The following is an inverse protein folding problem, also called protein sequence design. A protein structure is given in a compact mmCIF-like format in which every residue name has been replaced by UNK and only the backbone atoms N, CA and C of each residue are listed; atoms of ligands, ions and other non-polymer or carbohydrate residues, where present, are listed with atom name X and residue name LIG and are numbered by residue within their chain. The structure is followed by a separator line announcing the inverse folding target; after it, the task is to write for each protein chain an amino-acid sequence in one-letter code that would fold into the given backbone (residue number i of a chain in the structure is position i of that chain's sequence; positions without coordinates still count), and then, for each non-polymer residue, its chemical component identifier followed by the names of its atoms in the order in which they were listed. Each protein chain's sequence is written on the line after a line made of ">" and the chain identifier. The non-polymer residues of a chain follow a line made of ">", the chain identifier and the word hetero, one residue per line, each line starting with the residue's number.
data_IF_779609358973
#
_entry.id   IF_779609358973
#
_cell.length_a   1.000
_cell.length_b   1.000
_cell.length_c   1.000
_cell.angle_alpha   90.00
_cell.angle_beta   90.00
_cell.angle_gamma   90.00
#
_symmetry.space_group_name_H-M   'P 1'
#
loop_
_entity.id
_entity.type
_entity.pdbx_description
1 polymer ?
#
# COMPACT_ATOMS: atom_id res chain seq x y z
N UNK A 1 -52.83 -13.10 -48.84
CA UNK A 1 -53.00 -11.74 -49.06
C UNK A 1 -54.86 -12.11 -49.03
N UNK A 2 -55.73 -10.81 -48.32
CA UNK A 2 -55.55 -10.19 -47.26
C UNK A 2 -55.94 -10.54 -46.06
N UNK A 3 -55.11 -9.97 -44.87
CA UNK A 3 -56.10 -8.45 -43.97
C UNK A 3 -57.41 -9.54 -42.98
N UNK A 4 -57.45 -8.38 -41.85
CA UNK A 4 -57.05 -8.01 -40.88
C UNK A 4 -58.06 -7.63 -39.46
N UNK A 5 -57.03 -7.26 -38.19
CA UNK A 5 -57.73 -7.93 -36.99
C UNK A 5 -58.24 -8.71 -36.24
N UNK A 6 -57.46 -9.12 -35.08
CA UNK A 6 -57.69 -8.28 -33.52
C UNK A 6 -58.62 -8.43 -32.90
N UNK A 7 -58.77 -9.28 -31.53
CA UNK A 7 -57.89 -8.84 -30.66
C UNK A 7 -58.85 -9.81 -29.35
N UNK A 8 -57.62 -10.51 -28.41
CA UNK A 8 -58.43 -10.50 -26.86
C UNK A 8 -58.70 -12.16 -26.34
N UNK A 9 -57.95 -13.03 -25.57
CA UNK A 9 -58.35 -14.29 -24.80
C UNK A 9 -57.07 -14.10 -24.03
N UNK A 10 -56.90 -15.24 -22.65
CA UNK A 10 -55.95 -13.77 -21.63
C UNK A 10 -55.44 -14.72 -20.71
N UNK A 11 -53.97 -13.68 -20.47
CA UNK A 11 -53.47 -13.78 -19.03
C UNK A 11 -53.11 -15.60 -18.73
N UNK A 12 -51.95 -15.59 -18.86
CA UNK A 12 -51.15 -16.22 -17.52
C UNK A 12 -49.74 -15.84 -17.78
N UNK A 13 -49.27 -14.93 -17.14
CA UNK A 13 -47.44 -14.62 -16.81
C UNK A 13 -47.02 -13.71 -15.77
N UNK A 14 -45.88 -14.13 -14.91
CA UNK A 14 -45.38 -13.39 -14.13
C UNK A 14 -45.48 -14.31 -12.72
N UNK A 15 -45.07 -15.41 -12.38
CA UNK A 15 -44.56 -15.62 -10.94
C UNK A 15 -42.87 -15.69 -11.02
N UNK A 16 -42.10 -14.75 -11.36
CA UNK A 16 -40.76 -14.40 -10.96
C UNK A 16 -40.36 -13.05 -11.63
N UNK A 17 -40.35 -12.06 -10.87
CA UNK A 17 -39.09 -10.87 -10.70
C UNK A 17 -39.44 -10.09 -9.65
N UNK A 18 -39.62 -9.67 -8.56
CA UNK A 18 -39.54 -8.92 -7.52
C UNK A 18 -38.77 -9.20 -5.94
N UNK A 19 -37.65 -8.95 -6.43
CA UNK A 19 -36.97 -7.92 -5.07
C UNK A 19 -35.83 -7.45 -5.26
N UNK A 20 -35.35 -7.22 -6.40
CA UNK A 20 -34.05 -5.83 -6.43
C UNK A 20 -34.52 -5.01 -6.12
N UNK A 21 -34.14 -4.08 -4.43
CA UNK A 21 -34.16 -2.83 -3.92
C UNK A 21 -34.78 -3.74 -2.47
N UNK A 22 -33.65 -3.57 -1.75
CA UNK A 22 -32.64 -1.74 -1.81
C UNK A 22 -32.20 -2.61 -0.43
N UNK A 23 -30.64 -2.12 -0.30
CA UNK A 23 -29.58 -1.57 0.48
C UNK A 23 -28.65 -0.28 -0.15
N UNK A 24 -28.90 0.52 0.46
CA UNK A 24 -27.49 1.37 -0.31
C UNK A 24 -25.93 1.27 -0.06
N UNK A 25 -25.67 1.29 -0.86
CA UNK A 25 -24.08 1.32 -0.54
C UNK A 25 -23.24 1.15 -2.13
N UNK A 26 -23.77 2.55 -3.10
CA UNK A 26 -23.67 2.89 -3.79
C UNK A 26 -22.43 4.24 -4.56
N UNK A 27 -21.91 5.10 -3.37
CA UNK A 27 -21.59 6.07 -3.22
C UNK A 27 -20.15 6.04 -2.75
N UNK A 28 -19.79 5.14 -2.33
CA UNK A 28 -18.31 5.05 -1.79
C UNK A 28 -17.10 4.43 -2.47
N UNK A 29 -17.38 3.49 -3.55
CA UNK A 29 -16.43 2.58 -3.89
C UNK A 29 -15.87 3.22 -4.86
N UNK A 30 -15.97 4.60 -5.44
CA UNK A 30 -15.33 5.35 -6.92
C UNK A 30 -14.21 6.50 -6.30
N UNK A 31 -14.32 6.55 -4.86
CA UNK A 31 -13.34 7.65 -5.09
C UNK A 31 -11.99 7.61 -4.40
N UNK A 32 -11.04 8.62 -4.42
CA UNK A 32 -9.89 8.30 -3.79
C UNK A 32 -9.74 8.36 -2.83
N UNK A 33 -8.60 7.86 -2.06
CA UNK A 33 -8.71 8.01 -0.45
C UNK A 33 -8.77 9.02 0.61
N UNK A 34 -9.53 9.22 1.38
CA UNK A 34 -9.63 10.62 2.16
C UNK A 34 -8.10 11.11 2.72
N UNK A 35 -8.18 11.94 3.44
CA UNK A 35 -7.00 12.88 3.67
C UNK A 35 -6.74 12.07 5.32
N UNK A 36 -8.33 12.03 5.80
CA UNK A 36 -8.02 10.97 7.49
C UNK A 36 -7.42 9.43 7.19
N UNK A 37 -7.72 9.03 5.84
CA UNK A 37 -7.10 7.34 5.34
C UNK A 37 -5.50 7.92 5.23
N UNK A 38 -5.03 8.68 4.41
CA UNK A 38 -3.94 9.21 4.25
C UNK A 38 -2.91 9.24 5.74
N UNK A 39 -3.92 10.08 6.85
CA UNK A 39 -3.33 10.95 7.96
C UNK A 39 -3.49 9.41 8.67
N UNK A 40 -4.47 8.58 8.64
CA UNK A 40 -4.01 7.35 9.32
C UNK A 40 -3.07 6.35 8.60
N UNK A 41 -2.77 6.32 7.59
CA UNK A 41 -1.48 5.83 6.84
C UNK A 41 -0.45 6.06 7.25
N UNK A 42 -0.01 7.74 7.52
CA UNK A 42 1.59 8.03 7.88
C UNK A 42 1.57 7.97 9.37
N UNK A 43 0.59 7.48 10.19
CA UNK A 43 0.53 7.31 11.30
C UNK A 43 1.19 5.65 11.87
N UNK A 44 0.67 4.70 10.79
CA UNK A 44 0.84 3.41 10.50
C UNK A 44 2.42 3.85 10.32
N UNK A 45 2.77 4.19 9.17
CA UNK A 45 3.75 4.00 9.16
C UNK A 45 4.92 4.64 9.63
N UNK A 46 4.85 5.66 10.21
CA UNK A 46 5.43 5.90 11.82
C UNK A 46 5.88 4.42 12.77
N UNK A 47 4.56 3.89 12.87
CA UNK A 47 4.45 2.95 13.90
C UNK A 47 5.55 2.02 13.34
N UNK A 48 5.83 1.61 11.97
CA UNK A 48 6.52 0.66 11.66
C UNK A 48 7.94 1.03 12.21
N UNK A 49 8.39 1.95 11.45
CA UNK A 49 9.66 2.58 11.88
C UNK A 49 9.99 2.65 13.03
N UNK A 50 8.82 3.12 13.87
CA UNK A 50 9.07 2.40 15.84
C UNK A 50 9.56 1.17 15.94
N UNK A 51 8.83 0.13 15.54
CA UNK A 51 8.85 -1.07 15.77
C UNK A 51 10.36 -1.55 15.01
N UNK A 52 10.83 -1.33 14.16
CA UNK A 52 11.81 -1.34 13.62
C UNK A 52 13.05 -1.03 14.75
N UNK A 53 12.95 0.35 15.04
CA UNK A 53 13.65 0.71 16.37
C UNK A 53 13.56 0.44 17.65
N UNK A 54 12.51 -0.31 18.21
CA UNK A 54 12.38 -1.09 19.12
C UNK A 54 13.48 -2.66 18.89
N UNK A 55 12.90 -3.36 17.76
CA UNK A 55 13.77 -4.15 17.45
C UNK A 55 15.22 -4.39 17.13
N UNK A 56 16.17 -3.10 16.94
CA UNK A 56 16.94 -2.72 16.95
C UNK A 56 17.64 -2.78 18.30
N UNK A 57 16.72 -2.20 19.12
CA UNK A 57 17.38 -1.61 20.37
C UNK A 57 17.36 -3.43 21.35
N UNK A 58 16.12 -4.34 20.90
CA UNK A 58 16.73 -5.30 21.63
C UNK A 58 17.12 -6.59 21.08
N UNK A 59 18.25 -5.91 19.89
CA UNK A 59 19.40 -6.56 19.71
C UNK A 59 20.50 -6.66 20.39
N UNK A 60 20.93 -5.43 20.62
CA UNK A 60 21.57 -4.74 21.43
C UNK A 60 21.36 -5.66 22.50
N UNK A 61 20.71 -5.76 23.63
CA UNK A 61 20.47 -6.68 24.61
C UNK A 61 20.54 -8.37 24.61
N UNK A 62 20.26 -8.29 23.27
CA UNK A 62 20.01 -10.09 22.82
C UNK A 62 21.99 -10.52 22.35
N UNK A 63 22.85 -9.55 22.11
CA UNK A 63 24.01 -9.84 22.04
C UNK A 63 23.86 -10.22 20.04
N UNK A 64 22.78 -9.57 19.17
CA UNK A 64 22.52 -9.89 18.21
C UNK A 64 22.82 -8.71 17.40
N UNK A 65 23.27 -9.20 15.87
CA UNK A 65 23.61 -7.95 14.40
C UNK A 65 21.64 -7.32 14.28
N UNK A 66 21.52 -6.15 14.64
CA UNK A 66 20.60 -5.26 14.30
C UNK A 66 19.48 -6.10 13.35
N UNK A 67 20.54 -5.81 11.93
CA UNK A 67 19.41 -6.22 11.06
C UNK A 67 19.48 -8.04 10.85
N UNK A 68 20.23 -8.52 11.62
CA UNK A 68 19.85 -10.05 11.72
C UNK A 68 18.52 -10.65 12.51
N UNK A 69 18.51 -9.55 14.03
CA UNK A 69 17.26 -9.82 14.28
C UNK A 69 16.27 -8.94 14.00
N UNK A 70 16.38 -8.22 12.85
CA UNK A 70 15.40 -7.41 11.66
C UNK A 70 14.83 -8.67 10.64
N UNK A 71 15.60 -9.04 10.74
CA UNK A 71 14.98 -10.60 9.33
C UNK A 71 14.21 -11.52 10.13
N UNK A 72 14.95 -12.32 11.29
CA UNK A 72 13.95 -13.02 12.42
C UNK A 72 12.92 -12.29 12.34
N UNK A 73 12.74 -10.80 13.10
CA UNK A 73 11.39 -10.28 12.89
C UNK A 73 10.15 -10.74 11.95
N UNK A 74 10.94 -10.10 10.59
CA UNK A 74 10.08 -10.40 9.70
C UNK A 74 9.93 -11.67 9.18
N UNK A 75 10.69 -13.27 9.13
CA UNK A 75 10.32 -13.84 8.74
C UNK A 75 9.24 -14.42 10.15
N UNK A 76 9.40 -14.10 10.78
CA UNK A 76 8.57 -14.52 12.43
C UNK A 76 6.62 -13.94 11.57
N UNK A 77 6.93 -12.38 11.60
CA UNK A 77 5.71 -11.83 11.21
C UNK A 77 4.52 -12.51 9.82
N UNK A 78 5.77 -12.97 8.36
CA UNK A 78 5.39 -13.36 7.55
C UNK A 78 4.67 -14.94 8.20
N UNK A 79 4.97 -15.77 8.39
CA UNK A 79 4.75 -17.21 9.03
C UNK A 79 3.20 -16.85 9.99
N UNK A 80 3.43 -15.86 10.89
CA UNK A 80 2.17 -15.82 11.58
C UNK A 80 1.33 -15.08 10.64
N UNK A 81 1.62 -14.09 9.74
CA UNK A 81 0.43 -13.78 8.56
C UNK A 81 -0.15 -15.31 7.88
N UNK A 82 0.96 -16.37 7.54
CA UNK A 82 0.52 -17.14 6.80
C UNK A 82 -0.61 -18.16 7.65
N UNK A 83 -0.79 -18.03 8.65
CA UNK A 83 -1.09 -18.81 9.67
C UNK A 83 -2.45 -18.21 10.16
N UNK A 84 -2.51 -16.83 10.14
CA UNK A 84 -3.77 -15.76 10.47
C UNK A 84 -4.57 -15.74 8.83
N UNK A 85 -3.96 -15.87 7.83
CA UNK A 85 -4.70 -15.16 6.60
C UNK A 85 -5.40 -16.51 6.07
N UNK A 86 -5.14 -18.20 6.84
CA UNK A 86 -5.89 -19.39 6.40
C UNK A 86 -6.64 -19.69 7.84
N UNK A 87 -7.34 -19.19 9.00
CA UNK A 87 -7.67 -18.99 9.96
C UNK A 87 -9.09 -19.17 9.82
N UNK A 88 -9.75 -19.70 9.86
CA UNK A 88 -11.39 -19.97 9.55
C UNK A 88 -12.00 -19.25 10.68
N UNK A 89 -11.47 -18.84 12.10
CA UNK A 89 -12.43 -17.69 12.32
C UNK A 89 -11.36 -16.50 13.01
N UNK A 90 -12.15 -15.83 12.09
CA UNK A 90 -11.70 -14.32 11.81
C UNK A 90 -12.77 -13.59 12.60
N UNK A 91 -13.03 -13.15 13.25
CA UNK A 91 -13.94 -12.02 13.65
C UNK A 91 -13.43 -10.97 12.90
N UNK A 92 -14.68 -10.48 11.88
CA UNK A 92 -14.58 -9.43 11.06
C UNK A 92 -13.99 -8.13 11.01
N UNK A 93 -14.16 -7.78 12.75
CA UNK A 93 -13.86 -6.32 13.19
C UNK A 93 -12.35 -7.07 13.74
N UNK A 94 -12.04 -7.62 13.60
CA UNK A 94 -10.39 -7.44 14.91
C UNK A 94 -9.36 -7.44 13.85
N UNK A 95 -8.41 -6.19 14.06
CA UNK A 95 -7.33 -6.17 13.34
C UNK A 95 -6.07 -7.22 13.97
N UNK A 96 -5.50 -7.57 13.15
CA UNK A 96 -3.91 -8.56 13.45
C UNK A 96 -2.99 -7.29 13.93
N UNK A 97 -2.48 -8.56 15.40
CA UNK A 97 -1.05 -7.62 15.56
C UNK A 97 -0.42 -6.88 14.56
N UNK A 98 0.75 -6.21 15.01
CA UNK A 98 1.28 -5.26 14.43
C UNK A 98 2.09 -5.91 13.36
N UNK A 99 3.02 -7.13 13.39
CA UNK A 99 3.51 -7.64 12.70
C UNK A 99 2.77 -8.21 11.67
N UNK A 100 1.51 -9.24 11.63
CA UNK A 100 0.69 -9.69 10.58
C UNK A 100 0.34 -8.25 10.11
N UNK A 101 0.40 -7.30 10.29
CA UNK A 101 -0.65 -6.31 9.63
C UNK A 101 0.57 -5.41 8.57
N UNK A 102 1.76 -5.18 9.27
CA UNK A 102 2.87 -5.39 8.06
C UNK A 102 3.27 -6.11 7.30
N UNK A 103 2.93 -7.46 7.22
CA UNK A 103 3.24 -8.45 6.91
C UNK A 103 1.97 -8.34 5.14
N UNK A 104 0.80 -8.28 6.02
CA UNK A 104 -0.99 -8.09 5.28
C UNK A 104 -0.86 -6.60 4.45
N UNK A 105 -0.19 -5.84 4.89
CA UNK A 105 0.23 -3.95 4.43
C UNK A 105 1.10 -4.23 3.07
N UNK A 106 2.19 -4.73 3.27
CA UNK A 106 3.11 -5.43 2.09
C UNK A 106 2.87 -5.78 1.23
N UNK A 107 1.96 -7.05 1.00
CA UNK A 107 1.10 -7.92 0.09
C UNK A 107 0.43 -6.88 -0.58
N UNK A 108 -0.36 -5.79 0.17
CA UNK A 108 -1.52 -5.44 -0.55
C UNK A 108 -0.99 -4.37 -1.31
N UNK A 109 0.36 -3.48 -0.93
CA UNK A 109 0.95 -3.00 -2.08
C UNK A 109 1.70 -3.71 -2.94
N UNK A 110 1.32 -4.56 -3.48
CA UNK A 110 1.76 -5.22 -4.63
C UNK A 110 0.45 -5.88 -5.39
N UNK A 111 -0.41 -5.20 -6.19
CA UNK A 111 -1.56 -5.47 -6.46
C UNK A 111 -2.15 -6.46 -7.50
N UNK A 112 -0.85 -6.71 -8.21
CA UNK A 112 -1.25 -7.83 -9.28
C UNK A 112 -0.89 -9.19 -8.03
N UNK A 113 -0.06 -9.55 -7.10
CA UNK A 113 -0.08 -10.28 -6.41
C UNK A 113 -1.01 -10.45 -5.46
N UNK A 114 -1.32 -9.62 -5.00
CA UNK A 114 -2.67 -9.45 -4.17
C UNK A 114 -4.18 -10.23 -4.72
N UNK A 115 -4.39 -9.67 -5.86
CA UNK A 115 -5.13 -10.04 -6.78
C UNK A 115 -5.04 -11.29 -7.15
N UNK A 116 -4.07 -12.16 -7.51
CA UNK A 116 -3.47 -13.21 -7.74
C UNK A 116 -3.87 -14.28 -6.55
N UNK A 117 -3.57 -13.87 -5.51
CA UNK A 117 -3.86 -14.62 -4.33
C UNK A 117 -5.17 -14.81 -3.94
N UNK A 118 -6.06 -13.66 -4.13
CA UNK A 118 -7.87 -13.48 -4.10
C UNK A 118 -8.11 -14.34 -5.15
N UNK A 119 -7.58 -14.55 -6.49
CA UNK A 119 -8.25 -15.44 -7.06
C UNK A 119 -8.10 -16.92 -7.22
N UNK A 120 -6.95 -17.28 -6.40
CA UNK A 120 -6.56 -18.65 -6.24
C UNK A 120 -7.10 -19.14 -4.63
N UNK A 121 -8.19 -18.40 -4.46
CA UNK A 121 -9.08 -18.34 -3.17
C UNK A 121 -8.33 -18.00 -1.80
N UNK A 122 -7.27 -16.75 -1.92
CA UNK A 122 -7.04 -16.36 -0.79
C UNK A 122 -8.32 -15.46 0.15
N UNK A 123 -8.19 -15.88 1.45
CA UNK A 123 -9.82 -15.39 2.22
C UNK A 123 -9.56 -13.54 3.04
N UNK A 124 -8.70 -12.81 2.40
CA UNK A 124 -8.56 -11.71 2.59
C UNK A 124 -9.49 -10.60 1.78
N UNK A 125 -10.85 -9.73 2.63
CA UNK A 125 -11.31 -9.48 1.70
C UNK A 125 -10.79 -8.23 1.00
N UNK A 126 -11.45 -7.67 0.28
CA UNK A 126 -10.93 -6.89 -1.04
C UNK A 126 -11.29 -5.17 -0.38
N UNK A 127 -11.84 -5.31 0.89
CA UNK A 127 -12.15 -3.62 1.85
C UNK A 127 -11.20 -3.14 1.74
N UNK A 128 -10.07 -3.77 2.55
CA UNK A 128 -8.80 -3.74 2.88
C UNK A 128 -8.57 -3.49 4.18
N UNK A 129 -7.60 -2.31 4.55
CA UNK A 129 -7.41 -1.94 5.99
C UNK A 129 -8.71 -1.40 6.41
N UNK A 130 -9.14 -1.27 7.47
CA UNK A 130 -9.91 -0.57 8.44
C UNK A 130 -9.74 0.75 9.02
N UNK A 131 -9.58 1.83 8.98
CA UNK A 131 -8.60 3.02 9.11
C UNK A 131 -9.17 3.24 10.82
N UNK A 132 -9.98 3.30 10.78
CA UNK A 132 -10.80 3.56 12.11
C UNK A 132 -10.22 2.75 13.20
N UNK A 133 -9.52 1.62 13.05
CA UNK A 133 -9.12 0.39 13.99
C UNK A 133 -7.68 0.95 14.28
N UNK A 134 -7.33 1.67 13.43
CA UNK A 134 -5.64 1.82 13.45
C UNK A 134 -5.44 2.59 14.72
N UNK A 135 -6.31 3.19 15.59
CA UNK A 135 -5.90 4.40 16.85
C UNK A 135 -5.40 3.75 17.72
N UNK A 136 -3.97 3.22 17.83
CA UNK A 136 -3.16 3.81 19.21
C UNK A 136 -1.86 3.78 18.58
N UNK A 137 -1.17 4.80 18.34
CA UNK A 137 0.35 5.26 18.47
C UNK A 137 0.94 4.43 19.67
N UNK A 138 1.89 3.27 19.18
CA UNK A 138 2.33 2.51 20.46
C UNK A 138 3.54 2.90 20.70
N UNK A 139 4.21 3.45 21.55
CA UNK A 139 5.31 3.80 22.27
C UNK A 139 6.48 2.69 21.92
N UNK A 140 7.89 2.82 21.99
CA UNK A 140 8.90 2.59 22.06
C UNK A 140 9.06 1.15 22.50
N UNK A 141 8.86 2.06 24.19
CA UNK A 141 8.56 1.00 25.61
C UNK A 141 7.43 -0.37 25.61
N UNK A 142 6.29 0.10 25.06
CA UNK A 142 5.08 -0.73 24.89
C UNK A 142 5.38 -1.85 23.48
N UNK A 143 6.11 -1.55 22.39
CA UNK A 143 6.84 -2.70 21.61
C UNK A 143 7.59 -2.99 21.87
N UNK A 144 8.85 -2.85 22.57
CA UNK A 144 9.61 -3.77 22.89
C UNK A 144 9.16 -4.98 24.00
N UNK A 145 8.15 -4.29 25.02
CA UNK A 145 7.17 -5.25 25.83
C UNK A 145 6.69 -6.54 25.11
N UNK A 146 5.80 -6.04 23.87
CA UNK A 146 5.08 -6.92 23.06
C UNK A 146 6.26 -8.03 22.13
N UNK A 147 7.31 -7.67 22.12
CA UNK A 147 8.01 -8.83 21.24
C UNK A 147 8.97 -10.12 22.14
N UNK A 148 7.85 -11.02 21.89
CA UNK A 148 8.37 -11.75 22.52
C UNK A 148 10.43 -12.33 21.83
N UNK A 149 11.34 -11.81 22.73
CA UNK A 149 12.46 -12.20 22.06
C UNK A 149 13.59 -13.57 21.93
N UNK A 150 12.80 -14.36 23.52
CA UNK A 150 13.39 -15.75 23.24
C UNK A 150 12.63 -16.74 21.75
N UNK A 151 10.87 -16.31 21.62
CA UNK A 151 10.42 -17.02 20.57
C UNK A 151 10.85 -16.44 19.07
N UNK A 152 11.69 -15.29 19.19
CA UNK A 152 12.77 -15.04 17.81
C UNK A 152 13.56 -15.57 17.73
N UNK A 153 14.37 -15.48 19.13
CA UNK A 153 16.08 -16.26 18.43
C UNK A 153 15.43 -18.07 18.64
N UNK A 154 14.90 -18.55 18.71
CA UNK A 154 14.27 -19.82 18.74
C UNK A 154 14.97 -20.50 17.28
N UNK A 155 15.06 -21.75 17.57
CA UNK A 155 15.84 -22.34 16.07
C UNK A 155 14.89 -22.14 15.13
N UNK A 156 15.08 -21.68 14.12
CA UNK A 156 14.23 -21.66 13.31
C UNK A 156 12.92 -23.10 12.16
N UNK A 157 11.85 -22.69 13.12
CA UNK A 157 11.14 -23.77 12.53
C UNK A 157 10.79 -23.15 10.86
N UNK A 158 11.21 -23.60 9.70
CA UNK A 158 11.07 -23.54 8.62
C UNK A 158 10.42 -21.95 8.15
N UNK A 159 10.73 -20.72 8.47
CA UNK A 159 10.78 -19.60 8.18
C UNK A 159 11.42 -19.27 7.06
N UNK A 160 10.83 -19.47 5.66
CA UNK A 160 11.79 -18.54 4.47
C UNK A 160 11.59 -17.60 4.29
N UNK A 161 10.67 -16.99 5.12
CA UNK A 161 10.37 -14.97 4.45
C UNK A 161 9.27 -15.01 3.49
N UNK A 162 8.71 -16.24 2.89
CA UNK A 162 7.80 -16.12 1.11
C UNK A 162 6.39 -16.72 2.21
N UNK A 163 5.68 -16.12 1.77
CA UNK A 163 4.53 -16.14 2.17
C UNK A 163 3.81 -17.47 1.12
N UNK A 164 3.37 -18.21 1.96
CA UNK A 164 2.70 -19.73 0.58
C UNK A 164 0.89 -19.51 0.99
N UNK A 165 0.76 -19.67 0.03
CA UNK A 165 -1.04 -19.95 0.33
C UNK A 165 -0.96 -21.32 -0.40
N UNK A 166 -1.41 -22.42 -0.02
CA UNK A 166 -1.82 -23.91 -0.34
C UNK A 166 -3.09 -24.47 -0.62
N UNK A 167 -3.63 -25.08 -1.32
CA UNK A 167 -4.95 -25.43 -1.42
C UNK A 167 -5.25 -26.65 -0.21
N UNK A 168 -6.58 -26.81 0.11
CA UNK A 168 -7.04 -27.56 1.51
C UNK A 168 -6.28 -29.27 1.70
N UNK A 169 -5.78 -29.49 -0.09
CA UNK A 169 -5.08 -30.78 -0.21
C UNK A 169 -3.62 -30.51 0.18
N UNK A 170 -2.81 -29.52 0.69
CA UNK A 170 -1.65 -28.73 0.56
C UNK A 170 -0.65 -28.73 -0.63
N UNK A 171 -1.23 -28.54 -1.62
CA UNK A 171 -1.10 -28.02 -2.84
C UNK A 171 -0.21 -26.32 -2.45
N UNK A 172 0.52 -26.32 -3.07
CA UNK A 172 0.92 -24.87 -3.29
C UNK A 172 0.62 -24.08 -4.17
N UNK A 173 -0.87 -23.18 -4.27
CA UNK A 173 -1.04 -22.28 -4.98
C UNK A 173 -0.34 -20.70 -5.10
N UNK A 174 0.10 -20.80 -4.32
CA UNK A 174 0.44 -18.87 -4.78
C UNK A 174 1.49 -18.97 -3.50
N UNK A 175 3.41 -17.81 -4.20
CA UNK A 175 3.95 -17.77 -3.33
C UNK A 175 4.43 -16.47 -3.45
N UNK A 176 4.83 -15.46 -2.14
CA UNK A 176 5.50 -14.48 -2.72
C UNK A 176 6.27 -14.30 -1.61
N UNK A 177 7.84 -13.64 -1.95
CA UNK A 177 8.66 -13.26 -0.88
C UNK A 177 8.44 -12.04 -0.33
N UNK A 178 7.43 -12.47 1.05
CA UNK A 178 7.31 -11.23 1.48
C UNK A 178 8.19 -10.37 2.26
N UNK A 179 9.01 -11.24 2.59
CA UNK A 179 10.22 -10.23 3.83
C UNK A 179 10.39 -9.19 2.98
N UNK A 180 10.99 -9.90 1.41
CA UNK A 180 11.84 -9.12 0.67
C UNK A 180 10.96 -7.28 0.47
N UNK A 181 9.61 -7.97 0.04
CA UNK A 181 8.28 -6.40 0.16
C UNK A 181 8.09 -5.84 1.60
N UNK A 182 8.59 -6.23 2.59
CA UNK A 182 8.25 -5.86 3.93
C UNK A 182 9.48 -4.76 3.71
N UNK A 183 10.54 -5.26 3.33
CA UNK A 183 11.90 -3.93 3.66
C UNK A 183 12.01 -3.27 2.66
N UNK A 184 11.28 -3.11 1.32
CA UNK A 184 10.83 -2.43 0.46
C UNK A 184 10.76 -0.73 0.84
N UNK A 185 8.62 -1.65 1.50
CA UNK A 185 8.31 -0.76 2.04
C UNK A 185 8.62 -0.05 2.89
N UNK A 186 9.51 -0.57 3.82
CA UNK A 186 9.81 -0.22 4.74
C UNK A 186 11.17 1.23 4.48
N UNK A 187 11.54 1.21 3.25
CA UNK A 187 12.23 2.34 2.85
C UNK A 187 11.75 3.22 2.69
N UNK A 188 10.06 3.37 2.31
CA UNK A 188 9.05 3.88 2.08
C UNK A 188 8.43 4.86 3.27
N UNK A 189 8.50 3.82 4.31
CA UNK A 189 8.00 4.19 5.62
C UNK A 189 9.09 5.36 6.02
N UNK A 190 10.21 5.04 6.33
CA UNK A 190 11.37 5.65 6.78
C UNK A 190 11.47 7.50 5.58
N UNK A 191 11.44 7.62 4.91
CA UNK A 191 11.40 8.94 4.20
C UNK A 191 9.78 9.67 4.63
N UNK A 192 8.69 8.75 4.18
CA UNK A 192 7.72 9.83 5.37
C UNK A 192 7.99 10.12 6.90
N UNK A 193 7.90 9.16 7.19
CA UNK A 193 8.59 9.64 8.71
C UNK A 193 9.62 10.47 8.55
N UNK A 194 10.66 11.02 7.62
CA UNK A 194 11.69 11.77 8.35
C UNK A 194 10.81 13.18 7.48
N UNK A 195 9.89 13.64 7.01
CA UNK A 195 9.27 14.07 6.32
C UNK A 195 8.11 14.75 7.29
N UNK A 196 7.93 14.21 8.54
CA UNK A 196 7.15 14.64 9.41
C UNK A 196 5.85 15.16 9.39
N UNK A 197 5.24 14.87 8.30
CA UNK A 197 3.99 15.81 7.82
C UNK A 197 3.07 16.24 8.33
N UNK A 198 2.65 14.73 8.84
CA UNK A 198 1.65 15.49 10.32
C UNK A 198 2.18 16.15 11.45
N UNK A 199 3.42 16.84 11.68
CA UNK A 199 3.85 17.81 12.40
C UNK A 199 4.34 18.97 11.70
N UNK A 200 3.65 19.17 10.49
CA UNK A 200 3.58 20.41 9.65
C UNK A 200 2.80 21.48 9.82
N UNK A 201 2.79 22.69 9.54
CA UNK A 201 1.62 23.97 9.81
C UNK A 201 0.57 23.53 9.79
N UNK A 202 0.08 23.17 8.49
CA UNK A 202 -1.22 22.53 7.91
C UNK A 202 -1.09 21.30 6.90
N UNK A 203 -1.46 20.13 8.13
CA UNK A 203 -1.59 19.04 7.73
C UNK A 203 -2.27 18.63 6.38
N UNK A 204 -3.87 19.30 6.98
CA UNK A 204 -5.10 18.63 6.30
C UNK A 204 -4.45 19.47 4.54
N UNK A 205 -4.43 20.46 4.62
CA UNK A 205 -4.14 21.17 3.35
C UNK A 205 -2.96 20.21 2.38
N UNK A 206 -1.97 20.06 2.88
CA UNK A 206 -0.76 18.95 2.42
C UNK A 206 -1.49 18.00 1.99
N UNK A 207 -2.07 17.10 2.33
CA UNK A 207 -3.05 16.16 2.04
C UNK A 207 -4.02 16.20 1.05
N UNK A 208 -4.67 17.57 1.39
CA UNK A 208 -5.63 17.92 0.26
C UNK A 208 -4.75 17.96 -0.99
N UNK A 209 -3.66 18.71 -1.08
CA UNK A 209 -3.01 19.30 -2.16
C UNK A 209 -2.04 17.92 -2.91
N UNK A 210 -1.99 17.22 -1.77
CA UNK A 210 -1.65 15.51 -2.45
C UNK A 210 -2.60 14.44 -3.34
N UNK A 211 -3.79 14.50 -2.79
CA UNK A 211 -5.15 14.00 -3.01
C UNK A 211 -5.26 14.14 -4.81
N UNK A 212 -5.14 15.96 -4.89
CA UNK A 212 -5.33 16.59 -6.23
C UNK A 212 -4.46 15.90 -7.00
N UNK A 213 -2.83 15.91 -6.79
CA UNK A 213 -2.33 15.66 -7.48
C UNK A 213 -2.02 14.37 -7.76
N UNK A 214 -2.36 13.03 -7.14
CA UNK A 214 -2.46 12.26 -7.33
C UNK A 214 -3.90 12.01 -8.62
N UNK A 215 -5.12 12.43 -8.57
CA UNK A 215 -6.08 12.26 -9.34
C UNK A 215 -5.20 13.21 -10.76
N UNK A 216 -4.37 13.80 -10.96
CA UNK A 216 -3.41 14.49 -12.06
C UNK A 216 -2.76 13.52 -12.84
N UNK A 217 -2.08 12.92 -11.39
CA UNK A 217 -0.83 11.64 -12.02
C UNK A 217 -1.45 10.55 -12.54
N UNK A 218 -3.03 10.17 -12.42
CA UNK A 218 -3.63 9.03 -12.54
C UNK A 218 -4.64 9.58 -14.15
N UNK A 219 -4.57 10.78 -14.48
CA UNK A 219 -4.78 11.04 -16.25
C UNK A 219 -3.77 11.02 -17.06
N UNK A 220 -2.37 11.51 -15.96
CA UNK A 220 -1.57 11.84 -17.45
C UNK A 220 -0.72 9.61 -17.53
N UNK A 221 -1.21 9.31 -16.75
CA UNK A 221 -0.67 7.40 -16.87
C UNK A 221 -1.98 6.97 -18.13
N UNK A 222 -2.99 7.66 -18.18
CA UNK A 222 -4.18 7.64 -18.97
C UNK A 222 -3.85 7.86 -20.35
N UNK A 223 -3.19 9.29 -20.28
CA UNK A 223 -3.05 10.01 -21.44
C UNK A 223 -1.90 9.26 -22.06
N UNK A 224 -0.70 8.88 -21.27
CA UNK A 224 0.59 8.17 -22.02
C UNK A 224 0.67 6.62 -21.74
N UNK A 225 0.08 6.19 -22.68
CA UNK A 225 0.14 4.34 -22.64
C UNK A 225 1.57 3.76 -22.93
N UNK A 226 2.09 3.27 -22.09
CA UNK A 226 3.30 2.48 -22.36
C UNK A 226 4.58 3.50 -21.73
N UNK A 227 4.05 4.85 -21.55
CA UNK A 227 5.36 5.53 -20.52
C UNK A 227 5.28 5.24 -18.82
N UNK A 228 6.71 5.06 -18.71
CA UNK A 228 6.74 4.49 -17.33
C UNK A 228 6.43 5.96 -16.24
N UNK A 229 5.32 5.99 -15.13
CA UNK A 229 5.29 7.12 -14.51
C UNK A 229 5.73 7.06 -13.67
N UNK A 230 6.60 7.82 -12.60
CA UNK A 230 7.47 8.16 -11.41
C UNK A 230 7.00 9.06 -10.49
N UNK A 231 5.84 8.60 -9.37
CA UNK A 231 5.46 9.59 -8.40
C UNK A 231 5.96 10.08 -7.89
N UNK A 232 5.59 11.50 -7.12
CA UNK A 232 6.45 12.54 -6.48
C UNK A 232 6.10 11.27 -4.43
N UNK A 233 6.71 11.61 -3.34
CA UNK A 233 6.10 10.95 -2.56
C UNK A 233 4.68 10.84 -2.22
N UNK A 234 4.30 12.28 -2.06
CA UNK A 234 2.84 12.74 -2.02
C UNK A 234 1.83 12.21 -2.94
N UNK A 235 2.03 11.87 -3.96
CA UNK A 235 1.65 11.00 -4.40
C UNK A 235 1.34 9.43 -4.63
N UNK A 236 2.93 9.33 -4.43
CA UNK A 236 3.21 7.81 -3.89
C UNK A 236 2.75 7.24 -2.51
N UNK A 237 2.27 8.21 -1.58
CA UNK A 237 1.73 8.22 0.06
C UNK A 237 0.04 7.55 -0.50
N UNK A 238 -0.83 8.75 -1.03
CA UNK A 238 -2.22 8.77 -1.98
C UNK A 238 -1.83 7.50 -2.67
N UNK A 239 -1.09 7.30 -3.89
CA UNK A 239 -1.37 5.61 -3.84
C UNK A 239 -1.50 4.51 -3.15
N UNK A 240 -0.14 4.32 -2.47
CA UNK A 240 -0.33 3.58 -1.26
C UNK A 240 -1.40 3.37 -0.60
N UNK A 241 -1.69 4.47 -0.01
CA UNK A 241 -3.20 4.14 1.06
C UNK A 241 -4.23 3.63 0.47
N UNK A 242 -4.47 4.14 -1.48
CA UNK A 242 -5.56 3.49 -2.31
C UNK A 242 -4.98 2.03 -2.55
N UNK A 243 -4.00 1.73 -2.47
CA UNK A 243 -3.58 0.64 -3.01
C UNK A 243 -4.25 -0.50 -1.61
N UNK A 244 -4.24 0.09 -0.55
CA UNK A 244 -4.40 -0.57 0.94
C UNK A 244 -6.28 -1.13 1.11
N UNK A 245 -6.96 -0.35 0.14
CA UNK A 245 -8.38 -0.65 -0.64
C UNK A 245 -8.52 -1.70 -1.89
N UNK A 246 -7.99 -2.94 -1.93
CA UNK A 246 -8.14 -3.49 -3.11
C UNK A 246 -9.35 -3.29 -4.50
N UNK A 247 -10.64 -3.14 -3.77
CA UNK A 247 -11.73 -3.16 -4.32
C UNK A 247 -12.04 -1.76 -5.13
N UNK A 248 -11.57 -0.82 -4.36
CA UNK A 248 -11.73 0.54 -4.64
C UNK A 248 -10.65 0.67 -5.29
N UNK A 249 -9.42 0.16 -5.36
CA UNK A 249 -7.74 0.77 -6.15
C UNK A 249 -8.49 0.03 -7.57
N UNK A 250 -9.17 -1.27 -7.68
CA UNK A 250 -9.31 -1.64 -8.94
C UNK A 250 -9.97 -1.33 -10.05
N UNK A 251 -11.15 -0.94 -9.25
CA UNK A 251 -12.20 -0.22 -9.70
C UNK A 251 -12.24 1.07 -10.20
N UNK A 252 -11.28 2.31 -9.36
CA UNK A 252 -10.88 3.41 -9.81
C UNK A 252 -9.36 3.19 -11.01
N UNK A 253 -8.60 2.69 -11.10
CA UNK A 253 -7.94 2.14 -11.95
C UNK A 253 -8.32 1.87 -13.05
N UNK A 254 -9.43 1.16 -13.23
CA UNK A 254 -10.02 0.49 -14.68
C UNK A 254 -11.04 1.71 -15.07
N UNK A 255 -11.47 2.25 -14.13
CA UNK A 255 -12.25 3.30 -14.76
C UNK A 255 -11.24 5.09 -15.10
N UNK A 256 -10.55 5.08 -14.97
CA UNK A 256 -9.30 5.85 -15.22
C UNK A 256 -8.37 5.81 -16.47
N UNK A 257 -7.96 4.52 -16.54
CA UNK A 257 -7.10 3.84 -17.07
C UNK A 257 -7.27 2.97 -18.24
N UNK A 258 -8.25 2.20 -17.99
CA UNK A 258 -8.98 0.70 -18.39
C UNK A 258 -8.35 -0.12 -18.26
N UNK A 259 -7.09 -0.61 -17.20
CA UNK A 259 -6.49 -1.36 -16.34
C UNK A 259 -6.59 -1.40 -15.05
N UNK A 260 -5.54 -2.03 -14.21
CA UNK A 260 -5.48 -2.33 -12.92
C UNK A 260 -3.93 -1.77 -13.12
N UNK A 261 -3.96 -0.56 -12.91
CA UNK A 261 -2.29 0.54 -12.51
C UNK A 261 -1.62 -0.61 -11.37
N UNK A 262 -0.25 -0.80 -12.07
CA UNK A 262 1.05 -1.50 -11.39
C UNK A 262 1.55 -0.68 -10.52
N UNK A 263 1.87 -0.89 -9.44
CA UNK A 263 3.08 -0.11 -8.45
C UNK A 263 4.33 -0.97 -8.39
N UNK A 264 5.40 -0.71 -9.26
CA UNK A 264 6.79 -1.39 -9.48
C UNK A 264 7.72 -1.12 -8.60
N UNK A 265 7.57 -1.29 -7.38
CA UNK A 265 8.74 -1.15 -6.43
C UNK A 265 10.12 -1.36 -6.62
N UNK A 266 10.53 -2.64 -7.68
CA UNK A 266 11.64 -3.16 -7.74
C UNK A 266 12.59 -2.07 -9.38
N UNK A 267 12.46 -1.15 -9.56
CA UNK A 267 13.09 0.22 -10.11
C UNK A 267 14.16 0.39 -9.69
N UNK A 268 15.42 0.32 -10.60
CA UNK A 268 16.73 0.54 -9.63
C UNK A 268 16.62 2.15 -10.01
N UNK A 269 17.42 2.83 -9.12
CA UNK A 269 17.55 4.14 -8.24
C UNK A 269 17.75 5.29 -10.30
N UNK A 270 19.07 4.31 -10.53
CA UNK A 270 19.60 5.00 -11.77
C UNK A 270 18.58 5.59 -12.80
N UNK A 271 17.59 4.43 -13.03
CA UNK A 271 16.41 4.72 -13.99
C UNK A 271 15.38 5.33 -13.22
N UNK A 272 15.14 5.77 -12.30
CA UNK A 272 14.72 6.76 -11.74
C UNK A 272 14.53 8.05 -11.80
N UNK A 273 15.73 8.21 -11.71
CA UNK A 273 16.42 9.80 -11.92
C UNK A 273 16.16 10.16 -13.49
N UNK A 274 16.23 9.59 -14.40
CA UNK A 274 15.40 9.65 -16.08
C UNK A 274 14.37 9.74 -15.76
N UNK A 275 13.09 9.25 -15.37
CA UNK A 275 12.23 8.95 -14.96
C UNK A 275 11.35 9.97 -14.38
N UNK A 276 12.30 10.31 -13.61
CA UNK A 276 11.87 11.68 -12.52
C UNK A 276 12.23 12.88 -13.45
N UNK A 277 13.24 13.31 -14.46
CA UNK A 277 13.33 13.88 -15.46
C UNK A 277 11.96 14.56 -16.23
N UNK A 278 11.20 12.86 -17.03
CA UNK A 278 10.62 12.93 -17.83
C UNK A 278 9.42 13.20 -17.70
N UNK A 279 9.34 12.71 -16.14
CA UNK A 279 7.69 13.12 -15.47
C UNK A 279 7.43 14.47 -15.33
N UNK A 280 8.57 15.54 -15.26
CA UNK A 280 8.61 16.85 -14.72
C UNK A 280 8.36 17.58 -16.07
N UNK A 281 8.81 17.02 -17.04
CA UNK A 281 8.31 17.29 -18.45
C UNK A 281 7.03 17.49 -18.85
N UNK A 282 6.45 16.08 -18.48
CA UNK A 282 5.05 16.12 -18.70
C UNK A 282 3.84 16.51 -17.85
N UNK A 283 4.49 16.33 -16.67
CA UNK A 283 3.49 17.36 -15.72
C UNK A 283 3.74 18.96 -16.27
N UNK A 284 4.63 19.74 -16.19
CA UNK A 284 4.71 21.09 -16.27
C UNK A 284 4.15 21.51 -17.91
N UNK A 285 4.04 20.59 -19.10
CA UNK A 285 3.03 20.76 -20.24
C UNK A 285 1.70 20.28 -20.08
N UNK A 286 1.06 19.48 -19.07
CA UNK A 286 0.04 18.70 -18.81
C UNK A 286 -0.86 19.83 -17.89
N UNK A 287 -0.06 20.95 -17.32
CA UNK A 287 -0.48 21.52 -15.92
C UNK A 287 0.22 22.45 -15.56
N UNK A 288 1.07 23.01 -16.42
CA UNK A 288 1.55 24.63 -16.36
C UNK A 288 1.61 24.70 -15.12
N UNK A 289 2.48 24.12 -14.31
CA UNK A 289 2.39 23.59 -12.80
C UNK A 289 3.91 22.65 -12.58
N UNK A 290 5.03 23.40 -11.54
CA UNK A 290 6.24 22.69 -11.19
C UNK A 290 5.53 21.41 -10.31
N UNK A 291 6.54 19.87 -11.04
CA UNK A 291 5.99 19.03 -10.33
C UNK A 291 6.72 18.25 -8.82
N UNK A 292 7.37 19.00 -8.35
CA UNK A 292 8.15 18.93 -7.37
C UNK A 292 6.92 19.83 -6.13
N UNK A 293 5.98 19.47 -5.17
CA UNK A 293 6.23 20.70 -4.13
C UNK A 293 6.89 21.33 -3.67
N UNK A 294 6.56 23.08 -3.37
CA UNK A 294 7.54 23.36 -2.90
C UNK A 294 8.44 23.07 -1.67
N UNK A 295 7.93 22.25 -0.95
CA UNK A 295 8.84 22.24 0.44
C UNK A 295 9.96 20.67 -0.29
N UNK A 296 9.84 20.47 -1.59
CA UNK A 296 10.75 19.42 -1.68
C UNK A 296 11.93 20.22 -2.73
N UNK A 297 11.92 21.41 -3.69
CA UNK A 297 12.32 22.02 -4.48
C UNK A 297 13.83 22.74 -4.23
N UNK A 298 14.45 22.27 -2.90
CA UNK A 298 15.82 22.86 -2.84
C UNK A 298 16.89 21.74 -2.42
N UNK A 299 17.41 21.71 -3.88
CA UNK A 299 19.01 21.43 -3.65
C UNK A 299 19.83 21.60 -5.04
N UNK A 300 19.39 22.78 -5.56
CA UNK A 300 19.79 23.28 -6.75
C UNK A 300 21.09 24.37 -6.53
N UNK A 301 21.51 24.34 -5.56
CA UNK A 301 22.11 25.72 -4.84
C UNK A 301 22.79 25.40 -3.48
N UNK A 302 23.69 24.56 -3.46
CA UNK A 302 24.58 24.83 -2.55
C UNK A 302 26.23 24.78 -3.12
N UNK A 303 26.64 26.02 -3.87
CA UNK A 303 27.65 26.34 -4.37
C UNK A 303 29.03 26.68 -2.98
N UNK A 304 29.27 25.65 -2.19
CA UNK A 304 30.81 25.97 -1.70
C UNK A 304 30.34 26.16 0.12
N UNK A 305 31.28 24.96 0.48
CA UNK A 305 31.50 25.20 1.95
C UNK A 305 31.44 23.54 2.23
N UNK A 306 32.06 22.72 2.20
CA UNK A 306 32.92 21.87 3.20
C UNK A 306 32.73 21.78 4.90
N UNK A 307 32.03 21.43 5.50
CA UNK A 307 32.08 21.33 7.12
C UNK A 307 31.47 20.32 7.96
N UNK A 308 31.70 19.22 8.00
CA UNK A 308 31.07 18.51 9.00
C UNK A 308 29.68 17.00 8.81
N UNK A 309 30.61 16.33 8.56
CA UNK A 309 30.34 14.74 8.38
C UNK A 309 29.18 14.10 9.01
N UNK A 310 28.13 13.73 7.82
CA UNK A 310 27.30 12.47 8.02
C UNK A 310 27.30 11.89 6.57
N UNK A 311 27.91 11.04 7.00
CA UNK A 311 27.99 9.72 5.97
C UNK A 311 26.60 8.99 5.29
N UNK A 312 26.04 9.05 4.79
CA UNK A 312 24.90 8.28 4.03
C UNK A 312 23.86 8.53 2.81
N UNK A 313 24.13 8.30 1.95
CA UNK A 313 23.38 8.27 0.90
C UNK A 313 21.87 8.56 0.41
N UNK A 314 21.67 9.19 0.19
CA UNK A 314 19.98 9.66 0.26
C UNK A 314 19.65 10.77 -0.45
N UNK A 315 19.40 10.19 -1.53
CA UNK A 315 18.91 10.80 -3.12
C UNK A 315 17.26 10.72 -2.76
N UNK A 316 16.56 12.46 -3.02
CA UNK A 316 15.29 12.24 -3.11
C UNK A 316 14.92 11.64 -4.69
N UNK A 317 14.97 10.04 -4.58
CA UNK A 317 14.24 9.43 -5.62
C UNK A 317 14.20 7.77 -5.28
N UNK A 318 13.07 7.52 -4.51
CA UNK A 318 12.80 5.77 -5.02
C UNK A 318 11.41 6.38 -4.36
N UNK A 319 10.64 5.96 -5.24
CA UNK A 319 9.06 5.78 -5.16
C UNK A 319 8.68 4.93 -6.06
N UNK A 320 8.19 3.38 -6.21
CA UNK A 320 8.12 2.57 -7.58
C UNK A 320 7.50 3.36 -8.99
N UNK A 321 8.05 2.95 -9.70
CA UNK A 321 7.34 2.71 -10.90
C UNK A 321 6.26 2.21 -11.64
N UNK A 322 5.54 2.33 -12.83
CA UNK A 322 4.44 1.68 -13.18
C UNK A 322 5.17 1.45 -14.57
N UNK A 323 4.61 -0.03 -14.66
CA UNK A 323 4.43 -0.78 -16.24
C UNK A 323 3.10 -1.26 -16.74
#
# INVERSE_FOLDING_TARGET
>A
MPAILSSQTPSVEHQQQSKLATTQSTATSNTVPSTADCAAHLELLETFVTLRDAVHLLAADAGQAPERLWDLYCNRAVSRFEQWSTSAERPAEQMPSLDVLMAWHALMLHPKAYARFIELGGRLGLDGINWSEISRSLNLESLIASIDLPALLAPPASQTGTFTHASPTGTTLFTYPLTAAINRQFSFSLKMSSHAWLRSASPADLLAAAQTRYAQFFHLIAAHPGTVMVPTLDIDLVWHTHQLAPARYLAYSKRTTGKLVDHDDEIPDESLAVLSTDMRAIWREAFDEEYLPAACQEDAGCGGGCGGGCGGEGGCGSCGAMK
#
